data_IF_957300034038
#
_entry.id   IF_957300034038
#
_cell.length_a   1.000
_cell.length_b   1.000
_cell.length_c   1.000
_cell.angle_alpha   90.00
_cell.angle_beta   90.00
_cell.angle_gamma   90.00
#
_symmetry.space_group_name_H-M   'P 1'
#
loop_
_entity.id
_entity.type
_entity.pdbx_description
1 polymer ?
#
# COMPACT_ATOMS: atom_id res chain seq x y z
N UNK A 1 -21.97 -5.59 43.82
CA UNK A 1 -21.52 -5.59 41.97
C UNK A 1 -20.89 -7.06 41.42
N UNK A 2 -21.12 -7.88 41.10
CA UNK A 2 -20.61 -9.27 40.85
C UNK A 2 -20.29 -9.26 38.91
N UNK A 3 -19.18 -9.11 38.58
CA UNK A 3 -18.45 -9.45 37.50
C UNK A 3 -18.65 -10.70 37.10
N UNK A 4 -19.79 -11.06 36.23
CA UNK A 4 -19.67 -12.32 35.65
C UNK A 4 -19.23 -12.36 34.42
N UNK A 5 -17.52 -12.79 34.76
CA UNK A 5 -16.60 -12.93 33.87
C UNK A 5 -16.99 -14.30 32.61
N UNK A 6 -17.54 -14.09 31.66
CA UNK A 6 -18.42 -14.82 30.81
C UNK A 6 -17.00 -15.49 29.89
N UNK A 7 -16.59 -16.49 30.28
CA UNK A 7 -15.44 -16.97 29.66
C UNK A 7 -16.12 -18.37 28.50
N UNK A 8 -15.71 -17.27 27.26
CA UNK A 8 -16.78 -18.05 26.01
C UNK A 8 -15.74 -18.93 25.43
N UNK A 9 -15.93 -20.73 25.99
CA UNK A 9 -15.29 -21.92 25.53
C UNK A 9 -15.03 -22.02 24.53
N UNK A 10 -13.72 -21.22 23.93
CA UNK A 10 -13.02 -21.91 22.44
C UNK A 10 -13.41 -23.40 22.36
N UNK A 11 -14.08 -23.59 21.10
CA UNK A 11 -14.01 -24.76 21.03
C UNK A 11 -13.04 -25.47 20.21
N UNK A 12 -12.23 -26.39 21.11
CA UNK A 12 -10.58 -27.09 21.15
C UNK A 12 -11.13 -28.14 19.81
N UNK A 13 -10.29 -26.92 18.49
CA UNK A 13 -9.84 -28.12 17.31
C UNK A 13 -8.97 -28.79 17.37
N UNK A 14 -8.54 -29.71 18.23
CA UNK A 14 -7.98 -29.99 18.38
C UNK A 14 -7.78 -31.55 17.41
N UNK A 15 -7.80 -31.12 16.43
CA UNK A 15 -7.56 -32.76 15.22
C UNK A 15 -6.09 -32.82 14.98
N UNK A 16 -5.61 -33.64 16.60
CA UNK A 16 -4.63 -34.71 16.35
C UNK A 16 -4.67 -35.48 14.72
N UNK A 17 -4.15 -35.26 13.84
CA UNK A 17 -4.18 -36.08 12.58
C UNK A 17 -2.52 -36.37 12.78
N UNK A 18 -2.63 -37.53 13.33
CA UNK A 18 -1.15 -38.22 13.01
C UNK A 18 -0.49 -37.92 11.95
N UNK A 19 0.62 -37.25 11.74
CA UNK A 19 1.58 -36.78 10.91
C UNK A 19 2.59 -37.77 10.37
N UNK A 20 1.54 -39.27 9.48
CA UNK A 20 2.21 -40.17 8.94
C UNK A 20 3.79 -39.77 8.15
N UNK A 21 3.38 -38.91 7.75
CA UNK A 21 4.19 -38.59 6.11
C UNK A 21 4.93 -37.14 5.59
N UNK A 22 4.88 -36.65 6.90
CA UNK A 22 5.77 -35.17 7.19
C UNK A 22 7.55 -35.16 6.96
N UNK A 23 7.90 -36.16 5.84
CA UNK A 23 9.50 -36.45 5.55
C UNK A 23 9.20 -34.55 4.68
N UNK A 24 10.62 -33.69 5.74
CA UNK A 24 10.81 -32.80 4.76
C UNK A 24 11.68 -32.68 3.20
N UNK A 25 11.35 -32.30 2.38
CA UNK A 25 12.36 -32.69 1.13
C UNK A 25 13.73 -32.00 0.88
N UNK A 26 14.83 -32.94 0.77
CA UNK A 26 16.20 -33.10 0.81
C UNK A 26 16.42 -31.15 -0.29
N UNK A 27 17.47 -30.99 0.29
CA UNK A 27 17.77 -29.69 -0.36
C UNK A 27 17.85 -29.77 -2.10
N UNK A 28 18.67 -31.21 -2.36
CA UNK A 28 18.47 -31.50 -3.88
C UNK A 28 17.14 -31.33 -4.31
N UNK A 29 16.49 -32.71 -3.46
CA UNK A 29 14.93 -32.46 -4.46
C UNK A 29 14.21 -31.27 -4.65
N UNK A 30 14.53 -29.75 -3.66
CA UNK A 30 14.01 -28.52 -3.58
C UNK A 30 14.77 -27.59 -4.65
N UNK A 31 15.71 -28.55 -5.12
CA UNK A 31 16.56 -27.51 -5.84
C UNK A 31 15.72 -27.91 -7.46
N UNK A 32 15.74 -29.54 -7.65
CA UNK A 32 15.48 -29.95 -9.21
C UNK A 32 13.76 -29.16 -9.30
N UNK A 33 13.10 -29.16 -8.31
CA UNK A 33 11.53 -28.89 -8.21
C UNK A 33 11.63 -26.97 -8.34
N UNK A 34 12.74 -26.31 -8.04
CA UNK A 34 12.56 -25.48 -8.51
C UNK A 34 13.31 -24.65 -10.01
N UNK A 35 14.16 -25.92 -10.13
CA UNK A 35 14.93 -25.55 -11.64
C UNK A 35 13.64 -26.05 -12.68
N UNK A 36 12.71 -27.07 -12.29
CA UNK A 36 11.20 -27.46 -13.08
C UNK A 36 10.77 -26.37 -12.95
N UNK A 37 10.26 -25.55 -11.85
CA UNK A 37 9.11 -24.42 -11.83
C UNK A 37 9.43 -23.13 -12.48
N UNK A 38 11.03 -22.81 -12.52
CA UNK A 38 11.36 -21.52 -12.91
C UNK A 38 11.82 -21.93 -14.93
N UNK A 39 11.19 -23.21 -15.44
CA UNK A 39 11.14 -23.63 -16.58
C UNK A 39 9.33 -23.35 -16.81
N UNK A 40 8.47 -24.32 -15.92
CA UNK A 40 7.48 -24.05 -15.99
C UNK A 40 6.81 -23.98 -14.92
N UNK A 41 5.87 -23.13 -15.01
CA UNK A 41 4.59 -22.89 -13.51
C UNK A 41 4.13 -23.38 -13.03
N UNK A 42 3.37 -24.23 -14.34
CA UNK A 42 2.47 -24.95 -14.49
C UNK A 42 2.77 -26.59 -13.97
N UNK A 43 2.21 -27.02 -13.32
CA UNK A 43 2.80 -28.80 -13.19
C UNK A 43 1.43 -29.90 -13.63
N UNK A 44 2.05 -29.92 -14.67
CA UNK A 44 0.77 -30.44 -15.27
C UNK A 44 0.63 -32.25 -15.05
N UNK A 45 -0.27 -33.07 -14.69
CA UNK A 45 -0.42 -33.95 -14.44
C UNK A 45 0.60 -35.34 -14.56
N UNK A 46 0.96 -35.13 -15.62
CA UNK A 46 2.01 -35.91 -16.34
C UNK A 46 3.61 -35.60 -15.44
N UNK A 47 3.72 -34.17 -15.88
CA UNK A 47 4.94 -33.99 -15.38
C UNK A 47 4.86 -33.96 -13.94
N UNK A 48 4.34 -34.16 -13.31
CA UNK A 48 3.89 -34.19 -11.85
C UNK A 48 4.56 -36.14 -11.29
N UNK A 49 3.91 -36.75 -12.12
CA UNK A 49 4.06 -37.77 -11.66
C UNK A 49 5.88 -38.43 -12.60
N UNK A 50 6.40 -38.12 -13.01
CA UNK A 50 7.40 -37.90 -13.51
C UNK A 50 8.17 -37.48 -12.57
N UNK A 51 8.14 -36.54 -12.33
CA UNK A 51 8.75 -35.45 -10.84
C UNK A 51 8.59 -36.59 -9.72
N UNK A 52 7.62 -37.01 -9.35
CA UNK A 52 7.16 -37.66 -8.06
C UNK A 52 8.18 -39.06 -8.19
N UNK A 53 8.37 -39.57 -9.43
CA UNK A 53 9.27 -40.87 -10.06
C UNK A 53 10.80 -40.35 -9.84
N UNK A 54 11.36 -39.15 -10.40
CA UNK A 54 12.82 -38.93 -10.53
C UNK A 54 13.31 -38.74 -8.96
N UNK A 55 12.17 -37.86 -7.92
CA UNK A 55 12.59 -37.43 -7.10
C UNK A 55 12.76 -38.55 -5.89
N UNK A 56 11.72 -39.37 -5.81
CA UNK A 56 11.21 -40.46 -4.75
C UNK A 56 10.30 -40.11 -4.16
N UNK A 57 9.85 -38.86 -4.43
CA UNK A 57 8.52 -38.74 -3.38
C UNK A 57 7.31 -38.91 -3.93
N UNK A 58 6.08 -38.93 -2.72
CA UNK A 58 4.79 -38.86 -3.09
C UNK A 58 4.47 -37.73 -4.00
N UNK A 59 3.00 -38.19 -5.10
CA UNK A 59 3.07 -37.13 -6.47
C UNK A 59 2.44 -35.72 -5.66
N UNK A 60 1.69 -36.07 -4.07
CA UNK A 60 1.15 -35.04 -3.10
C UNK A 60 2.08 -34.00 -2.80
N UNK A 61 3.29 -34.32 -2.50
CA UNK A 61 4.01 -33.28 -1.95
C UNK A 61 4.86 -32.60 -2.95
N UNK A 62 5.02 -33.54 -4.18
CA UNK A 62 5.04 -32.38 -5.67
C UNK A 62 3.83 -31.18 -5.64
N UNK A 63 2.51 -31.72 -5.49
CA UNK A 63 1.70 -30.87 -5.61
C UNK A 63 1.69 -29.58 -4.94
N UNK A 64 1.50 -30.28 -3.05
CA UNK A 64 2.05 -29.07 -2.04
C UNK A 64 3.02 -28.10 -1.91
N UNK A 65 4.45 -28.56 -2.42
CA UNK A 65 5.27 -27.47 -2.35
C UNK A 65 5.23 -26.59 -4.19
N UNK A 66 4.66 -27.28 -4.83
CA UNK A 66 4.35 -25.97 -6.28
C UNK A 66 3.05 -25.50 -5.34
N UNK A 67 2.04 -25.36 -4.82
CA UNK A 67 1.28 -24.85 -4.23
C UNK A 67 1.59 -23.56 -3.02
N UNK A 68 2.90 -24.05 -2.64
CA UNK A 68 3.37 -23.33 -1.54
C UNK A 68 4.65 -22.32 -2.08
N UNK A 69 4.75 -22.63 -3.55
CA UNK A 69 6.46 -22.21 -4.20
C UNK A 69 5.20 -20.81 -4.98
N UNK A 70 4.10 -21.07 -5.27
CA UNK A 70 3.45 -19.99 -5.69
C UNK A 70 2.73 -18.64 -5.06
N UNK A 71 2.30 -19.19 -3.58
CA UNK A 71 1.98 -18.66 -2.82
C UNK A 71 2.92 -17.80 -1.92
N UNK A 72 4.62 -18.41 -2.02
CA UNK A 72 5.27 -17.61 -1.45
C UNK A 72 6.08 -16.31 -2.69
N UNK A 73 6.03 -16.89 -3.29
CA UNK A 73 6.70 -15.78 -4.83
C UNK A 73 5.17 -15.34 -5.02
N UNK A 74 3.88 -14.87 -5.02
CA UNK A 74 2.52 -14.31 -4.64
C UNK A 74 3.12 -13.63 -3.54
N UNK A 75 3.72 -13.75 -2.55
CA UNK A 75 3.95 -12.89 -1.69
C UNK A 75 4.92 -12.26 -1.52
N UNK A 76 5.99 -12.79 -1.98
CA UNK A 76 7.17 -11.99 -2.20
C UNK A 76 7.11 -10.84 -3.57
N UNK A 77 6.00 -10.90 -4.48
CA UNK A 77 5.74 -9.76 -5.39
C UNK A 77 4.54 -9.17 -4.41
N UNK A 78 4.21 -9.21 -3.47
CA UNK A 78 3.12 -7.86 -3.10
C UNK A 78 4.40 -7.36 -1.97
N UNK A 79 5.18 -7.81 -1.51
CA UNK A 79 6.31 -7.16 -0.70
C UNK A 79 6.66 -6.11 -1.09
N UNK A 80 7.10 -6.46 -2.56
CA UNK A 80 8.20 -5.95 -3.42
C UNK A 80 7.44 -4.64 -4.10
N UNK A 81 6.25 -5.19 -4.29
CA UNK A 81 5.52 -3.97 -4.87
C UNK A 81 5.18 -2.89 -3.75
N UNK A 82 4.83 -3.46 -2.42
CA UNK A 82 4.51 -2.37 -1.51
C UNK A 82 5.87 -1.34 -0.97
N UNK A 83 7.18 -2.25 -0.85
CA UNK A 83 8.30 -1.44 -1.04
C UNK A 83 8.24 -0.51 -2.08
N UNK A 84 7.81 -1.06 -3.14
CA UNK A 84 8.25 0.43 -4.54
C UNK A 84 7.35 1.36 -4.21
N UNK A 85 5.74 1.25 -3.76
CA UNK A 85 4.84 2.19 -3.36
C UNK A 85 5.31 3.35 -2.10
N UNK A 86 6.08 2.87 -1.29
CA UNK A 86 6.77 3.54 -0.26
C UNK A 86 7.71 4.27 -0.66
N UNK A 87 9.12 3.89 -1.22
CA UNK A 87 9.55 5.07 -1.95
C UNK A 87 8.65 5.51 -2.31
N UNK A 88 8.26 5.82 -3.59
CA UNK A 88 7.36 6.57 -4.05
C UNK A 88 6.18 7.50 -2.94
N UNK A 89 6.48 7.14 -2.00
CA UNK A 89 5.93 7.86 -1.08
C UNK A 89 6.56 9.06 -0.61
N UNK A 90 7.63 8.44 -0.11
CA UNK A 90 8.84 8.75 0.76
C UNK A 90 8.91 10.08 -0.05
N UNK A 91 9.78 9.95 -1.78
CA UNK A 91 9.51 10.88 -2.18
C UNK A 91 9.20 12.09 -2.95
N UNK A 92 7.62 11.66 -2.98
CA UNK A 92 6.22 12.35 -2.90
C UNK A 92 6.41 13.41 -1.49
N UNK A 93 6.70 13.02 -0.50
CA UNK A 93 6.75 13.57 0.96
C UNK A 93 8.04 14.79 0.88
N UNK A 94 9.18 13.86 0.65
CA UNK A 94 10.60 15.24 0.45
C UNK A 94 9.99 16.20 -0.57
N UNK A 95 9.41 15.87 -1.77
CA UNK A 95 9.19 17.07 -2.71
C UNK A 95 8.26 17.89 -2.09
N UNK A 96 7.34 17.02 -1.44
CA UNK A 96 6.39 18.52 -0.56
C UNK A 96 6.20 19.29 0.31
N UNK A 97 7.85 18.80 1.20
CA UNK A 97 8.15 19.45 1.94
C UNK A 97 9.20 20.77 1.28
N UNK A 98 10.17 19.67 0.52
CA UNK A 98 11.07 20.94 -0.48
C UNK A 98 10.08 22.60 -0.85
N UNK A 99 8.75 21.52 -1.77
CA UNK A 99 7.86 22.83 -1.70
C UNK A 99 7.52 23.82 -0.77
N UNK A 100 7.42 22.93 -0.18
CA UNK A 100 6.78 24.06 1.12
C UNK A 100 7.26 25.42 1.53
N UNK A 101 8.64 25.16 1.61
CA UNK A 101 9.95 25.42 2.04
C UNK A 101 10.21 26.56 1.13
N UNK A 102 9.82 25.96 -0.17
CA UNK A 102 9.85 27.23 -1.70
C UNK A 102 9.14 28.17 -1.56
N UNK A 103 7.79 28.07 -1.37
CA UNK A 103 6.77 28.29 -0.79
C UNK A 103 6.72 29.92 -0.23
N UNK A 104 7.20 29.22 0.70
CA UNK A 104 7.55 30.29 2.30
C UNK A 104 8.33 30.86 1.60
N UNK A 105 9.76 30.62 1.68
CA UNK A 105 10.48 31.55 0.84
C UNK A 105 10.07 32.90 0.16
N UNK A 106 9.04 32.46 -0.69
CA UNK A 106 8.77 33.45 -1.97
C UNK A 106 8.06 33.82 -1.74
N UNK A 107 6.87 33.70 -0.42
CA UNK A 107 6.17 34.14 0.04
C UNK A 107 6.62 35.57 0.84
N UNK A 108 7.83 35.65 1.70
CA UNK A 108 8.87 36.25 2.46
C UNK A 108 9.24 37.21 1.05
N UNK A 109 10.15 36.70 0.52
CA UNK A 109 10.53 37.82 -0.63
C UNK A 109 9.28 38.34 -1.02
N UNK A 110 8.41 38.15 -1.53
CA UNK A 110 6.94 38.94 -1.77
C UNK A 110 6.66 40.22 -1.02
N UNK A 111 6.94 39.59 0.05
CA UNK A 111 6.34 40.88 1.43
C UNK A 111 7.93 41.63 1.63
N UNK A 112 8.70 41.34 1.26
CA UNK A 112 9.96 42.44 1.78
C UNK A 112 9.52 43.56 0.25
N UNK A 113 9.71 42.74 -0.77
CA UNK A 113 9.25 43.31 -2.05
C UNK A 113 8.01 44.90 -1.88
N UNK A 114 7.27 44.05 -1.28
CA UNK A 114 5.72 44.67 -1.17
C UNK A 114 6.30 45.79 -0.12
N UNK A 115 6.68 45.26 0.83
CA UNK A 115 6.79 46.60 2.27
C UNK A 115 7.95 47.55 1.23
N UNK A 116 9.09 47.35 0.88
CA UNK A 116 10.01 48.49 0.13
C UNK A 116 9.01 49.06 -0.72
N UNK A 117 8.31 48.89 -1.54
CA UNK A 117 7.83 49.37 -3.16
C UNK A 117 6.63 50.16 -1.60
N UNK A 118 6.28 50.27 -0.91
CA UNK A 118 5.35 50.62 -0.28
C UNK A 118 6.24 51.98 0.73
N UNK A 119 7.56 51.81 1.00
CA UNK A 119 8.45 53.06 1.03
C UNK A 119 8.52 54.00 0.19
N UNK A 120 8.86 53.59 -1.09
CA UNK A 120 9.17 54.25 -2.12
C UNK A 120 7.84 55.28 -2.35
N UNK A 121 6.46 54.96 -2.52
CA UNK A 121 5.77 55.72 -2.88
C UNK A 121 5.12 57.19 -1.63
N UNK A 122 5.67 56.86 -0.10
CA UNK A 122 5.77 58.17 0.79
C UNK A 122 6.65 59.18 0.25
N UNK A 123 7.08 59.49 -0.83
CA UNK A 123 7.52 60.48 -1.69
C UNK A 123 7.21 61.02 -2.65
N UNK A 124 5.91 60.81 -3.05
CA UNK A 124 5.20 61.27 -4.58
C UNK A 124 4.08 61.44 -3.74
N UNK A 125 4.21 63.11 -3.79
CA UNK A 125 2.86 64.15 -3.48
C UNK A 125 1.84 63.30 -4.75
N UNK A 126 0.62 62.94 -4.63
CA UNK A 126 -0.61 63.47 -5.31
C UNK A 126 -0.99 61.60 -6.09
N UNK A 127 -2.36 61.79 -5.81
CA UNK A 127 -2.99 60.81 -6.99
C UNK A 127 -3.41 59.43 -6.04
N UNK A 128 -4.84 59.10 -5.62
CA UNK A 128 -5.23 58.22 -5.30
C UNK A 128 -5.91 56.85 -6.75
N UNK A 129 -5.01 55.76 -6.26
CA UNK A 129 -6.16 54.80 -7.43
C UNK A 129 -5.47 53.45 -6.38
N UNK A 130 -6.60 52.66 -6.31
CA UNK A 130 -6.76 51.31 -6.59
C UNK A 130 -5.71 50.48 -5.74
N UNK A 131 -6.00 50.05 -3.95
CA UNK A 131 -5.79 49.03 -3.80
C UNK A 131 -6.69 48.10 -3.67
N UNK A 132 -6.49 47.26 -5.28
CA UNK A 132 -7.38 46.20 -5.60
C UNK A 132 -6.60 45.32 -4.47
N UNK A 133 -7.35 44.56 -3.00
CA UNK A 133 -7.29 43.64 -2.25
C UNK A 133 -6.60 42.35 -3.14
N UNK A 134 -5.55 42.13 -2.60
CA UNK A 134 -5.22 40.70 -3.02
C UNK A 134 -5.42 39.50 -1.49
N UNK A 135 -6.41 39.35 -2.41
CA UNK A 135 -7.25 38.34 -1.46
C UNK A 135 -6.55 36.85 -1.56
N UNK A 136 -5.22 37.30 -0.65
CA UNK A 136 -4.95 35.68 0.62
C UNK A 136 -5.59 35.12 0.43
N UNK A 137 -5.41 34.11 -0.40
CA UNK A 137 -5.87 32.64 -0.46
C UNK A 137 -5.68 32.39 1.07
N UNK A 138 -6.92 32.03 2.10
CA UNK A 138 -6.60 31.36 2.97
C UNK A 138 -6.10 30.30 3.24
N UNK A 139 -5.02 29.93 3.56
CA UNK A 139 -4.11 28.76 4.04
C UNK A 139 -5.27 27.37 3.99
N UNK A 140 -6.49 27.83 4.42
CA UNK A 140 -7.14 26.65 5.50
C UNK A 140 -8.47 26.15 4.21
N UNK A 141 -8.31 27.35 3.14
CA UNK A 141 -9.06 26.60 1.56
C UNK A 141 -8.43 25.53 1.16
N UNK A 142 -7.03 25.95 0.81
CA UNK A 142 -6.07 24.77 0.43
C UNK A 142 -5.72 23.37 0.96
N UNK A 143 -6.11 23.26 2.03
CA UNK A 143 -6.10 22.05 3.05
C UNK A 143 -7.45 21.58 2.32
N UNK A 144 -8.58 22.25 2.64
CA UNK A 144 -9.47 21.55 2.85
C UNK A 144 -10.24 21.28 0.68
N UNK A 145 -9.54 21.74 0.14
CA UNK A 145 -9.40 21.07 -1.06
C UNK A 145 -8.88 20.53 -1.45
N UNK A 146 -7.37 19.94 -1.02
CA UNK A 146 -6.53 19.07 -1.06
C UNK A 146 -7.53 17.90 -0.58
N UNK A 147 -8.02 17.42 0.84
CA UNK A 147 -8.55 16.55 1.34
C UNK A 147 -9.94 15.98 0.43
N UNK A 148 -10.39 16.95 -0.04
CA UNK A 148 -11.48 17.07 -0.74
C UNK A 148 -11.53 16.26 -2.26
N UNK A 149 -10.23 16.20 -2.59
CA UNK A 149 -9.96 15.89 -3.75
C UNK A 149 -9.24 14.32 -3.44
N UNK A 150 -8.82 14.08 -2.22
CA UNK A 150 -7.99 12.70 -1.86
C UNK A 150 -9.42 11.54 -1.59
N UNK A 151 -10.48 12.37 -0.59
CA UNK A 151 -11.83 12.03 -0.45
C UNK A 151 -12.96 11.50 -1.35
N UNK A 152 -12.64 12.22 -2.66
CA UNK A 152 -13.61 12.31 -3.60
C UNK A 152 -13.65 11.45 -4.95
N UNK A 153 -12.52 10.97 -4.68
CA UNK A 153 -12.46 9.57 -5.74
C UNK A 153 -13.34 8.22 -5.34
N UNK A 154 -13.61 8.13 -4.36
CA UNK A 154 -14.33 7.03 -3.64
C UNK A 154 -15.59 7.23 -4.22
N UNK A 155 -16.36 6.25 -5.58
CA UNK A 155 -17.73 6.16 -5.70
C UNK A 155 -18.11 5.55 -4.67
N UNK A 156 -19.74 5.73 -4.02
CA UNK A 156 -20.12 5.04 -3.08
C UNK A 156 -20.05 3.64 -3.96
N UNK A 157 -20.02 2.57 -3.12
CA UNK A 157 -20.16 0.95 -3.55
C UNK A 157 -21.61 1.00 -3.52
N UNK A 158 -22.18 1.59 -4.07
CA UNK A 158 -23.62 1.14 -4.25
C UNK A 158 -23.90 -0.14 -5.07
N UNK A 159 -24.12 -1.07 -4.02
CA UNK A 159 -24.04 -2.32 -4.52
C UNK A 159 -25.69 -2.62 -5.30
N UNK A 160 -25.32 -3.27 -6.15
CA UNK A 160 -26.04 -3.88 -7.53
C UNK A 160 -27.70 -4.47 -6.35
N UNK A 161 -28.57 -3.67 -6.50
CA UNK A 161 -30.00 -4.68 -5.68
C UNK A 161 -29.86 -5.92 -5.57
N UNK A 162 -29.87 -5.96 -3.81
CA UNK A 162 -30.74 -6.62 -3.37
C UNK A 162 -29.90 -8.10 -2.24
N UNK A 163 -29.08 -7.66 -1.49
CA UNK A 163 -28.53 -8.08 -0.25
C UNK A 163 -28.21 -7.56 0.94
N UNK A 164 -29.40 -7.57 2.07
CA UNK A 164 -29.35 -6.99 2.90
C UNK A 164 -28.33 -7.72 3.73
N UNK A 165 -27.23 -7.61 4.61
CA UNK A 165 -26.45 -8.30 5.55
C UNK A 165 -27.11 -8.73 6.76
N UNK A 166 -28.06 -8.33 6.55
CA UNK A 166 -28.75 -7.92 8.17
C UNK A 166 -29.85 -8.02 8.25
N UNK A 167 -30.95 -9.02 7.68
CA UNK A 167 -32.07 -9.51 7.75
C UNK A 167 -32.34 -10.93 7.25
#
# INVERSE_FOLDING_TARGET
MDHHHHQFPYPQLVRKHQNKHKKRLSQEQVRLLESNFNFNNKLDPERKSQLALELGVPPRQVAIWYQNKRARDKIQGLELDHKSMQLRLDGVLADNVRLKEEVERLKFELSKIQSAFGSFNSTSSGDEVGSSSLNLISRDNLERDLYASLVGGGSPFVAPDGYDFFG
#
